data_IF_736436509655
#
_entry.id   IF_736436509655
#
_cell.length_a   1.000
_cell.length_b   1.000
_cell.length_c   1.000
_cell.angle_alpha   90.00
_cell.angle_beta   90.00
_cell.angle_gamma   90.00
#
_symmetry.space_group_name_H-M   'P 1'
#
loop_
_entity.id
_entity.type
_entity.pdbx_description
1 polymer ?
#
# COMPACT_ATOMS: atom_id res chain seq x y z
N UNK A 1 6.12 -9.87 -1.41
CA UNK A 1 6.43 -11.45 -1.17
C UNK A 1 6.93 -11.45 -0.43
N UNK A 2 7.17 -12.11 1.11
CA UNK A 2 7.97 -12.25 2.55
C UNK A 2 9.36 -12.68 2.27
N UNK A 3 10.23 -12.89 2.81
CA UNK A 3 11.44 -13.20 2.76
C UNK A 3 11.67 -14.43 3.65
N UNK A 4 12.79 -15.71 3.12
CA UNK A 4 12.80 -16.76 3.93
C UNK A 4 12.56 -17.71 2.48
N UNK A 5 12.73 -18.91 3.16
CA UNK A 5 12.83 -20.12 2.01
C UNK A 5 11.61 -20.32 1.61
N UNK A 6 10.55 -19.67 1.86
CA UNK A 6 8.93 -19.48 1.04
C UNK A 6 9.31 -18.68 -0.28
N UNK A 7 9.98 -18.41 -0.58
CA UNK A 7 10.35 -16.97 -1.82
C UNK A 7 10.79 -17.63 -3.08
N UNK A 8 10.67 -17.12 -4.56
CA UNK A 8 11.14 -17.56 -5.42
C UNK A 8 11.36 -16.57 -6.00
N UNK A 9 11.84 -16.32 -7.34
CA UNK A 9 12.65 -15.56 -8.15
C UNK A 9 11.55 -15.57 -9.19
N UNK A 10 10.99 -13.66 -8.95
CA UNK A 10 10.54 -13.23 -10.06
C UNK A 10 10.90 -13.17 -11.46
N UNK A 11 10.22 -13.58 -12.65
CA UNK A 11 10.50 -13.22 -14.32
C UNK A 11 10.50 -11.82 -14.05
N UNK A 12 10.06 -11.38 -13.49
CA UNK A 12 9.31 -10.35 -13.83
C UNK A 12 8.42 -9.38 -12.39
N UNK A 13 8.59 -8.36 -12.51
CA UNK A 13 7.75 -7.77 -11.43
C UNK A 13 6.62 -6.57 -11.86
N UNK A 14 5.24 -6.79 -11.89
CA UNK A 14 4.68 -5.28 -12.30
C UNK A 14 4.34 -4.31 -11.07
N UNK A 15 4.97 -3.56 -10.84
CA UNK A 15 4.44 -2.87 -9.68
C UNK A 15 2.83 -1.86 -10.12
N UNK A 16 2.77 -1.12 -8.90
CA UNK A 16 1.66 -0.23 -9.12
C UNK A 16 1.83 0.68 -9.42
N UNK A 17 3.13 1.33 -9.99
CA UNK A 17 3.05 2.91 -10.16
C UNK A 17 2.90 2.64 -11.73
N UNK A 18 3.52 1.83 -12.45
CA UNK A 18 3.78 1.48 -14.14
C UNK A 18 2.67 1.04 -14.79
N UNK A 19 1.40 0.06 -13.46
CA UNK A 19 0.28 -0.65 -14.01
C UNK A 19 -1.09 0.81 -13.62
N UNK A 20 -0.50 1.73 -12.73
CA UNK A 20 -1.64 2.94 -12.97
C UNK A 20 -0.95 4.02 -14.26
N UNK A 21 0.08 4.18 -14.30
CA UNK A 21 0.77 4.90 -15.48
C UNK A 21 0.40 4.52 -16.59
N UNK A 22 0.40 3.33 -16.83
CA UNK A 22 -0.07 2.60 -17.93
C UNK A 22 -1.54 2.66 -18.51
N UNK A 23 -2.55 2.43 -17.19
CA UNK A 23 -4.36 2.86 -17.03
C UNK A 23 -4.36 4.73 -17.91
N UNK A 24 -3.40 5.36 -16.58
CA UNK A 24 -3.38 6.32 -16.96
C UNK A 24 -3.63 7.11 -18.85
N UNK A 25 -2.36 6.53 -19.35
CA UNK A 25 -2.55 6.80 -20.41
C UNK A 25 -3.49 6.91 -21.51
N UNK A 26 -4.46 5.47 -20.91
CA UNK A 26 -5.58 5.06 -21.85
C UNK A 26 -6.84 6.41 -21.98
N UNK A 27 -7.02 6.74 -20.55
CA UNK A 27 -8.08 7.53 -20.02
C UNK A 27 -7.65 9.15 -19.73
N UNK A 28 -6.14 9.53 -20.08
CA UNK A 28 -5.95 10.89 -20.03
C UNK A 28 -5.80 11.29 -18.80
N UNK A 29 -5.56 10.51 -17.76
CA UNK A 29 -5.82 11.03 -16.64
C UNK A 29 -3.86 11.54 -16.18
N UNK A 30 -3.81 12.41 -15.22
CA UNK A 30 -3.01 12.49 -14.84
C UNK A 30 -1.82 12.14 -13.37
N UNK A 31 -1.12 11.47 -13.79
CA UNK A 31 -0.20 10.98 -12.60
C UNK A 31 0.81 11.72 -11.90
N UNK A 32 1.22 12.10 -10.58
CA UNK A 32 2.10 12.53 -10.22
C UNK A 32 2.09 11.50 -8.97
N UNK A 33 3.56 11.37 -8.60
CA UNK A 33 4.14 10.24 -7.60
C UNK A 33 5.37 10.81 -6.86
N UNK A 34 5.18 10.24 -5.50
CA UNK A 34 6.61 10.16 -5.09
C UNK A 34 6.59 9.21 -4.53
N UNK A 35 7.89 8.39 -4.25
CA UNK A 35 8.64 7.07 -3.94
C UNK A 35 9.50 7.23 -2.68
N UNK A 36 9.39 8.36 -2.28
CA UNK A 36 10.33 8.49 -1.16
C UNK A 36 9.41 9.36 0.28
N UNK A 37 9.16 8.42 1.07
CA UNK A 37 7.88 8.48 1.88
C UNK A 37 8.68 9.58 2.68
N UNK A 38 10.18 10.09 3.40
CA UNK A 38 10.30 10.39 3.90
C UNK A 38 10.57 12.12 3.26
N UNK A 39 10.16 12.47 2.19
CA UNK A 39 10.49 13.66 1.50
C UNK A 39 8.70 14.59 1.65
N UNK A 40 8.79 14.89 2.87
CA UNK A 40 7.33 15.98 3.02
C UNK A 40 6.75 16.89 2.48
N UNK A 41 8.03 17.39 2.07
CA UNK A 41 7.99 19.07 1.28
C UNK A 41 7.29 18.53 -0.47
N UNK A 42 7.75 17.46 -0.32
CA UNK A 42 7.27 17.06 -2.39
C UNK A 42 6.13 16.30 -2.31
N UNK A 43 5.91 15.70 -0.78
CA UNK A 43 4.89 15.00 -0.95
C UNK A 43 3.50 16.09 -0.36
N UNK A 44 3.77 17.09 0.24
CA UNK A 44 2.37 18.24 0.30
C UNK A 44 2.22 18.83 -1.43
N UNK A 45 3.50 19.14 -1.60
CA UNK A 45 3.36 19.87 -3.32
C UNK A 45 2.46 18.96 -4.17
N UNK A 46 2.36 17.86 -3.97
CA UNK A 46 2.10 17.01 -5.07
C UNK A 46 0.16 16.73 -4.80
N UNK A 47 0.14 16.19 -3.30
CA UNK A 47 -0.88 15.70 -2.95
C UNK A 47 -2.42 17.05 -2.72
N UNK A 48 -1.95 18.50 -2.54
CA UNK A 48 -2.81 19.44 -2.65
C UNK A 48 -3.04 19.83 -4.05
N UNK A 49 -2.87 19.20 -4.67
CA UNK A 49 -3.32 19.00 -6.56
C UNK A 49 -4.17 17.83 -6.85
N UNK A 50 -4.38 16.76 -6.06
CA UNK A 50 -4.30 15.82 -6.90
C UNK A 50 -6.52 15.76 -6.16
N UNK A 51 -7.13 15.36 -7.16
CA UNK A 51 -8.15 15.08 -7.39
C UNK A 51 -8.66 13.36 -6.13
N UNK A 52 -7.47 12.65 -6.59
CA UNK A 52 -7.75 11.42 -5.52
C UNK A 52 -5.81 11.01 -5.24
N UNK A 53 -5.71 10.36 -3.99
CA UNK A 53 -4.83 10.15 -3.75
C UNK A 53 -4.37 8.71 -3.28
N UNK A 54 -3.71 7.98 -4.05
CA UNK A 54 -3.40 6.94 -3.41
C UNK A 54 -2.27 6.34 -2.72
N UNK A 55 -2.42 6.03 -1.69
CA UNK A 55 -1.21 5.66 -0.37
C UNK A 55 -1.44 4.12 -0.75
N UNK A 56 0.37 4.15 -0.92
CA UNK A 56 1.10 2.69 -0.71
C UNK A 56 1.78 2.94 0.84
N UNK A 57 0.99 1.54 1.07
CA UNK A 57 1.73 0.98 2.44
C UNK A 57 2.19 -0.76 2.73
N UNK A 58 2.90 -0.91 3.37
CA UNK A 58 3.50 -2.44 3.68
C UNK A 58 3.69 -2.69 5.24
N UNK A 59 3.70 -3.89 5.68
CA UNK A 59 4.42 -4.31 6.48
C UNK A 59 5.11 -5.63 6.17
N UNK A 60 6.42 -5.73 6.33
CA UNK A 60 7.14 -7.57 5.88
C UNK A 60 7.02 -8.59 7.23
N UNK A 61 7.36 -9.73 7.03
CA UNK A 61 7.67 -11.20 7.49
C UNK A 61 8.38 -11.67 7.01
N UNK A 62 8.89 -13.43 7.64
CA UNK A 62 9.65 -13.92 6.76
C UNK A 62 10.31 -14.70 7.50
N UNK A 63 11.20 -15.77 7.19
CA UNK A 63 11.55 -16.65 7.91
C UNK A 63 13.10 -16.04 8.99
N UNK A 64 13.06 -16.65 10.16
CA UNK A 64 13.53 -16.21 11.02
C UNK A 64 15.35 -16.30 11.16
N UNK A 65 16.16 -17.06 10.14
CA UNK A 65 17.12 -16.91 9.73
C UNK A 65 17.90 -15.72 9.03
N UNK A 66 16.86 -14.29 9.02
CA UNK A 66 16.95 -13.19 7.85
C UNK A 66 16.92 -12.39 9.23
N UNK A 67 17.23 -11.62 9.05
CA UNK A 67 16.68 -9.74 9.78
C UNK A 67 16.92 -9.02 9.25
N UNK A 68 15.59 -8.27 8.95
CA UNK A 68 15.16 -7.14 8.38
C UNK A 68 14.78 -5.89 8.97
N UNK A 69 15.39 -4.59 9.18
CA UNK A 69 15.17 -3.64 10.28
C UNK A 69 14.87 -4.21 11.80
N UNK A 70 16.02 -4.95 11.91
CA UNK A 70 15.58 -5.66 13.91
C UNK A 70 14.35 -6.69 13.61
N UNK A 71 13.70 -6.79 12.26
CA UNK A 71 12.66 -8.04 13.26
C UNK A 71 13.45 -9.45 12.46
N UNK A 72 13.71 -10.26 12.77
CA UNK A 72 14.05 -11.71 13.01
C UNK A 72 13.14 -12.56 12.41
N UNK A 73 12.80 -12.45 11.28
CA UNK A 73 11.29 -13.29 10.58
C UNK A 73 10.24 -12.74 11.22
N UNK A 74 10.00 -13.17 12.68
CA UNK A 74 8.82 -12.29 13.11
C UNK A 74 8.71 -10.88 13.35
N UNK A 75 7.57 -10.02 13.08
CA UNK A 75 7.81 -9.10 12.87
C UNK A 75 7.49 -8.35 14.60
N UNK A 76 8.19 -7.36 15.16
CA UNK A 76 8.03 -6.93 16.59
C UNK A 76 6.72 -6.04 17.01
N UNK A 77 6.30 -5.52 15.77
CA UNK A 77 4.77 -4.76 15.99
C UNK A 77 3.78 -5.24 14.93
N UNK A 78 2.73 -4.59 14.80
CA UNK A 78 1.59 -4.40 13.90
C UNK A 78 1.44 -3.45 13.06
N UNK A 79 2.50 -2.50 13.27
CA UNK A 79 2.22 -0.92 12.77
C UNK A 79 2.70 -1.28 11.15
N UNK A 80 2.33 -0.17 10.35
CA UNK A 80 2.87 0.23 8.91
C UNK A 80 4.46 0.28 8.94
N UNK A 81 5.18 -0.35 8.13
CA UNK A 81 6.73 -0.24 8.13
C UNK A 81 6.88 1.05 7.26
N UNK A 82 8.31 1.60 7.21
CA UNK A 82 8.45 3.09 6.35
C UNK A 82 7.43 4.02 6.62
N UNK A 83 7.31 4.36 8.08
CA UNK A 83 6.38 5.54 8.28
C UNK A 83 5.55 5.66 7.98
N UNK A 84 4.39 4.52 7.38
CA UNK A 84 3.79 4.30 6.56
C UNK A 84 2.16 4.64 7.30
N UNK A 85 2.22 4.54 8.78
CA UNK A 85 0.94 5.62 9.49
C UNK A 85 0.98 6.79 9.29
N UNK A 86 1.91 7.40 9.63
CA UNK A 86 2.43 9.02 9.00
C UNK A 86 2.38 9.28 7.96
N UNK A 87 2.48 8.75 6.69
CA UNK A 87 2.78 9.09 5.51
C UNK A 87 0.76 8.70 4.93
N UNK A 88 0.02 8.04 6.21
CA UNK A 88 -1.17 8.08 5.30
C UNK A 88 -1.93 9.32 5.80
N UNK A 89 -1.80 9.66 7.25
CA UNK A 89 -2.06 10.88 8.26
C UNK A 89 -1.74 12.25 7.57
N UNK A 90 -0.54 12.28 7.12
CA UNK A 90 0.20 13.10 5.96
C UNK A 90 -0.81 13.76 4.79
N UNK A 91 -0.92 12.36 4.16
CA UNK A 91 -1.95 12.85 2.42
C UNK A 91 -3.44 13.12 3.02
N UNK A 92 -4.07 12.02 3.82
CA UNK A 92 -4.95 12.68 4.22
C UNK A 92 -5.21 14.01 5.11
N UNK A 93 -3.98 14.80 5.28
CA UNK A 93 -4.40 15.66 6.16
C UNK A 93 -4.08 16.67 4.65
N UNK A 94 -4.02 16.55 3.76
CA UNK A 94 -4.05 17.37 2.91
C UNK A 94 -5.04 16.83 1.17
N UNK A 95 -5.27 15.75 1.08
CA UNK A 95 -5.77 15.02 0.47
C UNK A 95 -7.27 14.59 0.71
N UNK A 96 -8.72 15.23 0.50
CA UNK A 96 -10.25 14.67 0.88
C UNK A 96 -10.12 13.50 0.53
N UNK A 97 -9.56 13.00 -0.19
CA UNK A 97 -10.26 11.58 -1.27
C UNK A 97 -8.88 11.05 -1.38
N UNK A 98 -8.63 10.42 -0.20
CA UNK A 98 -7.35 9.35 -0.09
C UNK A 98 -7.76 8.04 0.33
N UNK A 99 -7.01 6.96 -0.23
CA UNK A 99 -7.45 5.77 -0.64
C UNK A 99 -6.32 4.91 -0.13
N UNK A 100 -6.18 4.11 0.71
CA UNK A 100 -4.69 3.43 0.87
C UNK A 100 -5.26 1.96 0.67
N UNK A 101 -3.44 1.60 -0.09
CA UNK A 101 -3.74 0.16 -0.44
C UNK A 101 -2.56 -0.47 0.08
N UNK A 102 -2.88 -1.25 1.00
CA UNK A 102 -1.78 -2.26 1.95
C UNK A 102 -1.41 -3.41 1.34
N UNK A 103 -0.37 -3.51 0.98
CA UNK A 103 0.65 -4.75 1.02
C UNK A 103 1.68 -5.16 1.72
N UNK A 104 0.53 -5.91 2.57
CA UNK A 104 1.05 -6.99 3.96
C UNK A 104 1.09 -8.49 4.20
N UNK A 105 1.63 -8.84 4.80
CA UNK A 105 1.85 -10.21 5.15
C UNK A 105 0.21 -11.03 6.31
N UNK A 106 -0.20 -10.26 6.83
CA UNK A 106 -1.21 -10.19 8.02
C UNK A 106 -1.42 -8.86 8.46
N UNK A 107 -2.57 -9.12 9.70
CA UNK A 107 -3.12 -7.15 10.13
C UNK A 107 -2.13 -6.52 10.14
N UNK A 108 -2.46 -5.27 9.95
CA UNK A 108 -1.63 -4.19 10.53
C UNK A 108 -2.74 -3.53 11.37
N UNK A 109 -2.16 -2.53 12.35
CA UNK A 109 -3.33 -1.67 13.33
C UNK A 109 -3.44 -0.36 12.49
N UNK A 110 -4.87 -0.35 12.04
CA UNK A 110 -5.19 1.31 11.37
C UNK A 110 -6.13 1.94 12.47
N UNK A 111 -5.86 1.97 13.82
CA UNK A 111 -6.57 2.80 14.60
C UNK A 111 -6.36 4.15 14.23
N UNK A 112 -4.80 4.30 14.05
CA UNK A 112 -4.86 6.07 13.69
C UNK A 112 -4.81 6.62 12.70
N UNK A 113 -5.42 6.19 11.64
CA UNK A 113 -6.07 6.93 10.53
C UNK A 113 -7.50 6.39 10.04
N UNK A 114 -7.56 4.98 10.02
CA UNK A 114 -9.00 4.41 9.33
C UNK A 114 -10.28 4.95 9.31
N UNK A 115 -10.88 5.60 11.09
CA UNK A 115 -11.56 6.68 11.28
C UNK A 115 -11.39 8.25 10.56
N UNK A 116 -10.34 8.85 9.95
CA UNK A 116 -9.89 9.65 9.13
C UNK A 116 -11.50 9.87 7.96
N UNK A 117 -11.79 11.06 7.98
CA UNK A 117 -12.96 11.25 7.07
C UNK A 117 -12.49 11.22 5.58
N UNK A 118 -11.17 11.67 5.46
CA UNK A 118 -10.53 12.10 4.33
C UNK A 118 -9.64 10.51 3.75
N UNK A 119 -10.07 9.49 4.66
CA UNK A 119 -9.46 8.22 3.98
C UNK A 119 -10.78 7.68 3.56
N UNK A 120 -11.23 8.05 1.98
CA UNK A 120 -12.16 7.42 1.89
C UNK A 120 -12.43 5.89 1.18
N UNK A 121 -11.56 5.26 1.01
CA UNK A 121 -11.14 3.65 0.58
C UNK A 121 -9.96 2.93 1.34
N UNK A 122 -10.37 1.64 1.84
CA UNK A 122 -9.29 1.16 1.91
C UNK A 122 -8.77 -0.48 1.23
N UNK A 123 -7.88 -0.95 0.39
CA UNK A 123 -7.74 -2.03 -0.40
C UNK A 123 -6.72 -2.76 0.30
N UNK A 124 -6.81 -4.19 0.91
CA UNK A 124 -5.91 -5.32 1.54
C UNK A 124 -5.63 -5.36 0.25
N UNK A 125 -4.41 -5.60 -0.43
CA UNK A 125 -3.75 -5.88 -1.33
C UNK A 125 -2.83 -7.85 -0.95
N UNK A 126 -2.66 -7.64 -0.18
CA UNK A 126 -1.80 -9.07 0.53
C UNK A 126 -0.74 -8.45 -0.36
N UNK A 127 0.08 -10.05 -0.53
CA UNK A 127 1.00 -10.53 -1.08
C UNK A 127 1.13 -10.80 -2.56
N UNK A 128 0.58 -9.94 -3.62
CA UNK A 128 0.01 -10.18 -5.15
C UNK A 128 1.16 -11.26 -6.36
N UNK A 129 2.49 -11.47 -5.82
CA UNK A 129 3.36 -12.14 -6.70
C UNK A 129 4.03 -11.06 -7.70
N UNK A 130 4.05 -11.38 -9.13
CA UNK A 130 4.40 -10.82 -10.32
C UNK A 130 3.43 -9.59 -10.58
N UNK A 131 2.15 -10.20 -10.74
CA UNK A 131 1.04 -9.07 -10.77
C UNK A 131 0.44 -8.15 -10.33
N UNK A 132 1.63 -8.07 -9.31
CA UNK A 132 0.98 -6.88 -8.28
C UNK A 132 -0.08 -5.67 -8.85
N UNK A 133 0.38 -5.04 -9.65
CA UNK A 133 0.27 -4.00 -10.65
C UNK A 133 -0.90 -4.33 -11.25
N UNK A 134 -1.08 -4.83 -12.20
CA UNK A 134 -2.15 -5.37 -12.93
C UNK A 134 -3.06 -5.92 -12.49
N UNK A 135 -3.27 -6.44 -11.33
CA UNK A 135 -4.42 -7.25 -10.45
C UNK A 135 -5.10 -6.18 -9.52
N UNK A 136 -3.71 -5.26 -9.44
CA UNK A 136 -4.64 -3.66 -8.32
C UNK A 136 -5.53 -2.88 -9.34
N UNK A 137 -4.58 -2.71 -10.61
CA UNK A 137 -5.44 -1.49 -11.63
C UNK A 137 -6.99 -2.57 -11.79
N UNK A 138 -7.10 -3.69 -12.00
CA UNK A 138 -8.33 -4.35 -12.37
C UNK A 138 -9.42 -4.47 -11.47
N UNK A 139 -9.34 -4.03 -10.31
CA UNK A 139 -9.68 -3.67 -8.64
C UNK A 139 -10.31 -2.62 -8.66
N UNK A 140 -9.55 -1.34 -9.32
CA UNK A 140 -9.33 0.08 -8.94
C UNK A 140 -10.24 0.96 -10.24
N UNK A 141 -10.45 0.01 -11.22
CA UNK A 141 -10.68 0.76 -12.10
C UNK A 141 -12.49 -0.35 -12.34
N UNK A 142 -12.74 -1.23 -11.67
CA UNK A 142 -13.80 -1.78 -11.42
C UNK A 142 -13.59 -2.86 -12.93
N UNK A 143 -12.71 -3.13 -13.61
CA UNK A 143 -12.46 -5.01 -14.50
C UNK A 143 -13.10 -5.91 -13.80
N UNK A 144 -12.56 -5.97 -12.43
CA UNK A 144 -12.87 -6.73 -11.34
C UNK A 144 -13.65 -6.03 -10.23
N UNK A 145 -14.85 -7.11 -9.64
CA UNK A 145 -15.48 -6.43 -8.32
C UNK A 145 -15.05 -7.29 -7.39
N UNK A 146 -14.21 -6.42 -6.20
CA UNK A 146 -13.52 -6.99 -5.06
C UNK A 146 -14.59 -8.10 -4.03
N UNK A 147 -13.92 -9.34 -4.84
CA UNK A 147 -14.20 -10.49 -4.06
C UNK A 147 -14.03 -11.17 -2.53
N UNK A 148 -12.55 -10.81 -2.58
CA UNK A 148 -11.85 -11.26 -1.21
C UNK A 148 -12.96 -10.73 0.08
N UNK A 149 -12.49 -11.76 1.24
CA UNK A 149 -12.90 -11.13 2.61
C UNK A 149 -11.52 -11.88 3.31
N UNK A 150 -11.41 -11.21 4.30
CA UNK A 150 -9.90 -11.07 5.27
C UNK A 150 -9.76 -12.49 5.78
N UNK A 151 -8.70 -13.45 5.85
CA UNK A 151 -8.84 -14.95 6.53
C UNK A 151 -7.97 -14.69 7.85
N UNK A 152 -8.09 -13.41 8.43
CA UNK A 152 -7.85 -12.84 9.59
C UNK A 152 -8.50 -11.85 10.36
N UNK A 153 -8.68 -11.83 11.75
CA UNK A 153 -9.11 -10.48 12.15
C UNK A 153 -8.42 -9.31 12.22
N UNK A 154 -8.65 -8.31 11.92
CA UNK A 154 -8.32 -6.72 12.13
C UNK A 154 -8.64 -6.66 13.27
N UNK A 155 -7.60 -6.06 14.28
CA UNK A 155 -8.15 -6.27 15.88
C UNK A 155 -7.83 -4.32 16.23
N UNK A 156 -8.42 -3.82 17.34
CA UNK A 156 -8.16 -2.92 17.97
C UNK A 156 -7.12 -2.62 19.04
N UNK A 157 -6.34 -2.22 19.13
CA UNK A 157 -5.28 -2.09 20.56
C UNK A 157 -5.18 -0.65 20.90
#
# INVERSE_FOLDING_TARGET
MGWGSGSTNFPYLVDPLSAIQHRALEDGTVVQYVLDNYDTSLIDSVVSQAEACLVFVNADSGEGYIEVDGNYGDRNNLTAWMRGDDLINEVAGNCSNTIVVAHTPGPILMEPWIENPNVTAVLMAGLPGQESGNSLVDVLYGAVNPSGKLPWTIGKK
#
